data_IF_217371307642
#
_entry.id   IF_217371307642
#
_cell.length_a   1.000
_cell.length_b   1.000
_cell.length_c   1.000
_cell.angle_alpha   90.00
_cell.angle_beta   90.00
_cell.angle_gamma   90.00
#
_symmetry.space_group_name_H-M   'P 1'
#
loop_
_entity.id
_entity.type
_entity.pdbx_description
1 polymer ?
#
# COMPACT_ATOMS: atom_id res chain seq x y z
N UNK A 1 -3.86 -22.68 -17.79
CA UNK A 1 -1.91 -22.73 -17.97
C UNK A 1 -1.96 -20.89 -18.42
N UNK A 2 -1.90 -20.14 -17.16
CA UNK A 2 -2.39 -18.87 -17.58
C UNK A 2 -0.34 -18.44 -16.88
N UNK A 3 0.12 -18.33 -18.20
CA UNK A 3 1.75 -18.19 -18.29
C UNK A 3 2.07 -16.28 -17.69
N UNK A 4 0.64 -15.52 -17.99
CA UNK A 4 0.88 -14.24 -17.67
C UNK A 4 0.06 -13.83 -16.68
N UNK A 5 1.00 -13.41 -15.73
CA UNK A 5 0.07 -13.00 -14.25
C UNK A 5 -0.04 -11.02 -14.23
N UNK A 6 0.40 -10.63 -15.18
CA UNK A 6 -0.19 -9.11 -15.62
C UNK A 6 0.75 -7.87 -14.61
N UNK A 7 1.00 -6.66 -14.66
CA UNK A 7 1.41 -6.16 -14.36
C UNK A 7 0.26 -4.59 -14.04
N UNK A 8 0.47 -4.09 -12.60
CA UNK A 8 -0.41 -3.05 -12.08
C UNK A 8 0.37 -2.32 -10.60
N UNK A 9 -0.27 -1.21 -10.95
CA UNK A 9 -0.10 -0.22 -9.97
C UNK A 9 -1.19 0.46 -9.34
N UNK A 10 -1.45 0.56 -7.58
CA UNK A 10 -2.38 0.74 -7.36
C UNK A 10 -1.49 1.65 -6.45
N UNK A 11 -1.81 2.94 -5.84
CA UNK A 11 -1.91 3.70 -4.83
C UNK A 11 -3.38 4.34 -4.48
N UNK A 12 -3.68 4.72 -3.07
CA UNK A 12 -4.19 5.28 -2.08
C UNK A 12 -3.16 6.68 -1.95
N UNK A 13 -3.35 7.92 -2.74
CA UNK A 13 -2.71 9.31 -2.19
C UNK A 13 -3.45 9.82 -1.36
N UNK A 14 -3.03 10.73 -0.17
CA UNK A 14 -3.70 11.41 0.45
C UNK A 14 -2.73 12.75 0.75
N UNK A 15 -4.20 13.93 0.75
CA UNK A 15 -3.23 15.42 -0.01
C UNK A 15 -3.68 16.02 1.54
N UNK A 16 -2.36 17.26 1.82
CA UNK A 16 -2.73 18.56 2.31
C UNK A 16 -4.00 19.52 2.06
N UNK A 17 -4.24 20.22 3.35
CA UNK A 17 -5.55 21.30 2.70
C UNK A 17 -4.84 21.99 1.44
N UNK A 18 -3.88 21.74 0.65
CA UNK A 18 -3.62 23.17 -0.43
C UNK A 18 -3.20 22.05 -1.35
N UNK A 19 -3.40 21.22 -1.07
CA UNK A 19 -3.89 19.65 -2.26
C UNK A 19 -2.34 19.08 -2.86
N UNK A 20 -1.50 19.36 -1.94
CA UNK A 20 -0.41 18.86 -2.02
C UNK A 20 -0.27 17.55 -1.43
N UNK A 21 -0.27 16.27 -1.88
CA UNK A 21 0.34 14.87 -1.55
C UNK A 21 1.19 14.87 -0.18
N UNK A 22 0.93 14.07 1.12
CA UNK A 22 1.51 13.80 1.84
C UNK A 22 2.13 12.49 1.62
N UNK A 23 1.09 11.52 1.69
CA UNK A 23 1.86 10.32 1.54
C UNK A 23 0.83 9.29 0.53
N UNK A 24 1.80 7.97 0.03
CA UNK A 24 0.94 7.61 -1.00
C UNK A 24 1.11 6.19 -0.89
N UNK A 25 0.43 5.60 -0.29
CA UNK A 25 0.15 3.47 0.02
C UNK A 25 -0.79 2.96 -1.36
N UNK A 26 0.71 2.09 -1.70
CA UNK A 26 0.22 1.46 -2.62
C UNK A 26 0.71 -0.27 -2.84
N UNK A 27 0.46 -1.19 -3.77
CA UNK A 27 1.21 -1.97 -4.26
C UNK A 27 1.26 -1.91 -5.67
N UNK A 28 2.46 -2.25 -6.16
CA UNK A 28 2.96 -2.14 -7.36
C UNK A 28 3.14 -3.89 -7.81
N UNK A 29 2.67 -4.46 -8.64
CA UNK A 29 3.64 -5.09 -9.79
C UNK A 29 3.84 -5.03 -10.72
N UNK A 30 5.36 -4.55 -11.17
CA UNK A 30 6.02 -4.05 -12.06
C UNK A 30 6.02 -5.39 -13.41
N UNK A 31 5.80 -6.68 -13.30
CA UNK A 31 6.70 -7.60 -14.05
C UNK A 31 5.57 -8.08 -14.70
N UNK A 32 4.84 -8.11 -15.76
CA UNK A 32 3.83 -9.10 -16.35
C UNK A 32 3.94 -10.83 -16.67
N UNK A 33 5.03 -11.29 -16.27
CA UNK A 33 5.37 -12.75 -16.02
C UNK A 33 6.05 -13.03 -14.61
N UNK A 34 5.97 -12.28 -14.00
CA UNK A 34 5.80 -12.71 -12.41
C UNK A 34 5.31 -11.99 -11.15
N UNK A 35 4.66 -12.69 -10.17
CA UNK A 35 4.34 -12.55 -9.20
C UNK A 35 4.79 -10.94 -8.30
N UNK A 36 6.30 -10.59 -8.52
CA UNK A 36 7.15 -9.82 -7.69
C UNK A 36 6.56 -8.60 -7.40
N UNK A 37 5.09 -8.52 -6.88
CA UNK A 37 5.03 -7.06 -5.79
C UNK A 37 5.58 -6.63 -5.16
N UNK A 38 5.11 -5.50 -4.88
CA UNK A 38 5.82 -5.02 -3.38
C UNK A 38 4.46 -3.87 -2.92
N UNK A 39 4.71 -3.89 -1.76
CA UNK A 39 3.84 -2.29 -1.02
C UNK A 39 5.06 -1.37 -0.85
N UNK A 40 4.45 -0.65 -1.19
CA UNK A 40 5.30 0.61 -0.83
C UNK A 40 4.36 1.91 -0.39
N UNK A 41 5.04 2.54 1.03
CA UNK A 41 4.71 3.56 1.36
C UNK A 41 5.16 4.67 1.84
N UNK A 42 5.29 5.80 0.76
CA UNK A 42 6.09 6.98 0.56
C UNK A 42 5.38 8.44 0.93
N UNK A 43 6.16 9.14 1.99
CA UNK A 43 5.77 10.43 2.47
C UNK A 43 6.08 11.34 1.48
N UNK A 44 5.80 12.37 1.43
CA UNK A 44 6.31 13.47 0.84
C UNK A 44 6.17 14.76 1.49
N UNK A 45 7.42 15.48 1.55
CA UNK A 45 7.35 17.19 2.12
C UNK A 45 6.35 18.16 1.55
N UNK A 46 6.83 19.15 1.76
CA UNK A 46 5.98 20.43 0.64
C UNK A 46 6.48 21.15 0.08
N UNK A 47 7.89 20.16 -0.51
CA UNK A 47 8.28 20.25 -1.55
C UNK A 47 8.50 19.39 -2.81
N UNK A 48 7.24 18.49 -2.70
CA UNK A 48 7.53 17.00 -3.41
C UNK A 48 8.32 16.47 -2.71
N UNK A 49 9.75 16.58 -2.11
CA UNK A 49 10.85 15.35 -2.26
C UNK A 49 9.90 14.28 -1.47
N UNK A 50 10.08 13.33 -1.86
CA UNK A 50 9.87 11.72 -1.42
C UNK A 50 10.71 11.00 -0.85
N UNK A 51 10.41 10.35 0.53
CA UNK A 51 10.86 9.15 1.32
C UNK A 51 10.41 8.08 1.93
N UNK A 52 10.74 6.91 0.71
CA UNK A 52 10.27 5.86 1.02
C UNK A 52 10.25 5.19 2.17
N UNK A 53 9.13 5.24 3.25
CA UNK A 53 9.42 4.78 4.81
C UNK A 53 9.30 3.37 4.50
N UNK A 54 8.36 2.62 3.26
CA UNK A 54 7.95 1.42 3.77
C UNK A 54 8.43 0.67 2.40
N UNK A 55 8.94 -0.69 1.80
CA UNK A 55 9.00 -1.24 0.83
C UNK A 55 9.33 -2.50 1.22
N UNK A 56 7.99 -3.44 0.97
CA UNK A 56 8.18 -4.70 0.94
C UNK A 56 7.37 -5.71 -0.32
N UNK A 57 9.10 -6.20 -0.46
CA UNK A 57 8.69 -7.00 -1.61
C UNK A 57 7.87 -8.83 -1.17
N UNK A 58 6.96 -8.83 -2.01
CA UNK A 58 6.32 -10.20 -2.16
C UNK A 58 7.27 -11.20 -1.80
N UNK A 59 7.31 -12.14 -0.60
CA UNK A 59 7.87 -13.31 -0.36
C UNK A 59 7.93 -14.13 -1.64
N UNK A 60 8.87 -14.70 -2.17
CA UNK A 60 8.80 -15.62 -3.46
C UNK A 60 8.05 -16.89 -3.03
N UNK A 61 7.40 -17.43 -1.79
CA UNK A 61 6.87 -18.39 -1.66
C UNK A 61 4.84 -18.20 -2.76
N UNK A 62 4.94 -16.50 -2.63
CA UNK A 62 4.06 -16.25 -3.12
C UNK A 62 3.77 -16.30 -4.60
N UNK A 63 4.87 -16.16 -5.44
CA UNK A 63 5.00 -16.39 -6.73
C UNK A 63 4.09 -16.97 -7.60
N UNK A 64 3.71 -18.13 -6.98
CA UNK A 64 3.04 -19.42 -7.63
C UNK A 64 1.71 -19.52 -7.24
N UNK A 65 1.00 -17.63 -6.26
CA UNK A 65 -0.12 -17.76 -5.64
C UNK A 65 -1.13 -17.80 -7.02
N UNK A 66 -2.33 -17.99 -7.27
CA UNK A 66 -3.31 -17.27 -8.19
C UNK A 66 -3.80 -16.43 -7.74
N UNK A 67 -4.02 -15.87 -6.56
CA UNK A 67 -4.98 -15.08 -5.89
C UNK A 67 -4.33 -14.50 -4.45
N UNK A 68 -4.49 -13.48 -4.22
CA UNK A 68 -4.67 -13.68 -2.56
C UNK A 68 -5.05 -12.01 -2.18
N UNK A 69 -5.45 -11.89 -1.00
CA UNK A 69 -6.22 -10.20 -0.55
C UNK A 69 -4.72 -9.44 0.07
N UNK A 70 -4.81 -8.40 -0.28
CA UNK A 70 -3.53 -7.67 0.88
C UNK A 70 -4.15 -6.56 1.24
N UNK A 71 -3.82 -6.15 2.80
CA UNK A 71 -4.47 -5.21 3.85
C UNK A 71 -2.75 -4.51 3.64
N UNK A 72 -3.10 -3.05 3.95
CA UNK A 72 -1.73 -2.06 3.85
C UNK A 72 -3.02 -1.08 4.64
N UNK A 73 -2.55 -0.64 6.09
CA UNK A 73 -2.26 0.02 7.43
C UNK A 73 -1.23 1.17 7.04
N UNK A 74 -1.72 2.30 7.08
CA UNK A 74 -0.61 3.63 7.39
C UNK A 74 -1.62 4.50 8.92
N UNK A 75 -0.37 4.16 9.89
CA UNK A 75 -1.48 4.94 11.02
C UNK A 75 -0.45 6.00 11.37
N UNK A 76 -0.78 7.06 11.75
CA UNK A 76 0.23 8.43 11.88
C UNK A 76 -0.27 8.75 13.36
N UNK A 77 0.68 8.76 14.22
CA UNK A 77 0.28 9.48 16.07
C UNK A 77 1.53 10.65 16.14
N UNK A 78 1.57 12.31 16.00
CA UNK A 78 2.21 12.75 16.19
C UNK A 78 2.94 12.69 14.80
N UNK A 79 4.64 12.27 15.40
CA UNK A 79 5.41 12.17 14.35
C UNK A 79 5.68 11.04 13.92
N UNK A 80 5.36 10.06 14.38
CA UNK A 80 5.33 8.52 14.20
C UNK A 80 4.34 7.96 13.44
N UNK A 81 4.77 6.86 12.42
CA UNK A 81 3.84 6.51 11.45
C UNK A 81 4.32 5.08 11.67
N UNK A 82 3.21 4.11 11.87
CA UNK A 82 3.35 2.61 11.72
C UNK A 82 2.57 2.07 10.69
N UNK A 83 3.27 1.77 10.10
CA UNK A 83 3.12 0.06 8.70
C UNK A 83 2.96 -1.04 9.23
N UNK A 84 1.75 -1.92 8.96
CA UNK A 84 1.21 -2.71 9.40
C UNK A 84 0.65 -3.09 7.65
N UNK A 85 1.12 -4.49 7.09
CA UNK A 85 0.62 -5.15 5.84
C UNK A 85 0.28 -6.70 6.39
N UNK A 86 -0.59 -6.71 5.77
CA UNK A 86 -0.55 -8.48 5.82
C UNK A 86 -1.65 -9.01 5.05
N UNK A 87 -1.68 -10.45 3.99
CA UNK A 87 -1.85 -11.05 3.38
C UNK A 87 -3.04 -12.24 3.83
N UNK A 88 -4.15 -12.28 3.14
CA UNK A 88 -4.90 -13.55 3.50
C UNK A 88 -4.83 -14.60 1.73
N UNK A 89 -5.40 -15.38 2.04
CA UNK A 89 -5.72 -16.38 0.53
C UNK A 89 -7.35 -16.31 0.51
N UNK A 90 -7.43 -15.92 -1.23
CA UNK A 90 -9.09 -15.84 -0.76
C UNK A 90 -10.22 -16.73 -1.16
N UNK A 91 -9.44 -18.16 -1.47
CA UNK A 91 -10.18 -19.32 -1.02
C UNK A 91 -9.36 -20.61 -1.06
N UNK A 92 -9.69 -21.81 0.18
CA UNK A 92 -10.79 -21.84 0.63
C UNK A 92 -11.21 -21.17 1.91
N UNK A 93 -12.11 -21.05 2.12
CA UNK A 93 -12.65 -20.78 3.80
C UNK A 93 -12.11 -22.10 4.34
N UNK A 94 -11.84 -22.12 6.11
CA UNK A 94 -11.30 -20.27 6.24
C UNK A 94 -10.05 -19.87 6.12
N UNK A 95 -8.96 -19.93 4.73
CA UNK A 95 -7.94 -19.49 4.68
C UNK A 95 -7.67 -18.24 4.49
N UNK A 96 -9.08 -17.80 4.40
CA UNK A 96 -9.14 -16.57 4.68
C UNK A 96 -9.34 -14.96 5.93
N UNK A 97 -8.82 -15.97 7.27
CA UNK A 97 -9.48 -15.48 7.98
C UNK A 97 -7.53 -15.69 9.07
N UNK A 98 -6.82 -16.71 8.27
CA UNK A 98 -5.44 -16.76 9.16
C UNK A 98 -4.43 -15.76 8.07
N UNK A 99 -3.79 -14.79 8.67
CA UNK A 99 -2.85 -14.18 7.82
C UNK A 99 -1.12 -14.88 7.35
N UNK A 100 -1.01 -15.63 6.36
CA UNK A 100 -0.19 -16.30 5.65
C UNK A 100 1.50 -14.74 5.70
N UNK A 101 1.27 -13.72 5.78
CA UNK A 101 2.22 -13.24 5.33
C UNK A 101 2.03 -11.73 5.88
N UNK A 102 2.20 -11.00 7.07
CA UNK A 102 2.46 -10.41 8.11
C UNK A 102 3.64 -9.41 8.68
N UNK A 103 3.63 -8.08 7.93
CA UNK A 103 4.63 -7.09 8.48
C UNK A 103 4.36 -6.02 9.01
N UNK A 104 5.44 -5.76 10.13
CA UNK A 104 5.02 -4.03 10.65
C UNK A 104 6.47 -3.72 10.49
N UNK A 105 6.39 -2.05 10.44
CA UNK A 105 7.38 -0.66 10.60
C UNK A 105 7.18 0.21 11.43
N UNK A 106 7.79 0.99 11.68
CA UNK A 106 8.05 1.83 12.24
C UNK A 106 8.50 3.16 11.81
N UNK A 107 7.91 4.78 11.42
CA UNK A 107 9.27 5.49 10.97
C UNK A 107 8.56 6.35 11.96
N UNK A 108 9.74 7.30 12.23
CA UNK A 108 9.91 8.52 13.18
C UNK A 108 10.01 9.49 12.60
N UNK A 109 9.13 10.46 12.19
CA UNK A 109 9.57 11.88 11.52
C UNK A 109 10.28 12.67 12.49
N UNK A 110 11.58 12.79 13.07
CA UNK A 110 12.40 13.64 13.62
C UNK A 110 11.64 15.06 13.50
N UNK A 111 12.10 15.59 12.17
CA UNK A 111 11.78 16.70 11.76
C UNK A 111 9.96 17.04 11.44
N UNK A 112 9.46 16.46 11.87
CA UNK A 112 7.94 17.01 11.27
C UNK A 112 7.79 17.70 10.30
N UNK A 113 8.40 17.00 8.95
CA UNK A 113 8.09 17.43 7.46
C UNK A 113 6.64 16.88 7.11
N UNK A 114 5.92 15.53 7.44
CA UNK A 114 5.02 14.91 7.32
C UNK A 114 3.64 15.25 8.06
N UNK A 115 3.75 16.08 8.75
CA UNK A 115 2.54 16.41 9.78
C UNK A 115 1.74 16.91 9.64
N UNK A 116 1.91 17.42 8.27
CA UNK A 116 0.54 18.42 7.87
C UNK A 116 -0.82 17.58 8.21
N UNK A 117 -1.88 18.25 8.60
CA UNK A 117 -3.38 17.90 8.16
C UNK A 117 -4.07 17.63 7.07
N UNK A 118 -4.57 16.53 6.81
CA UNK A 118 -4.82 15.61 5.66
C UNK A 118 -6.28 16.32 5.30
N UNK A 119 -6.38 16.55 3.98
CA UNK A 119 -7.87 17.47 3.67
C UNK A 119 -8.89 16.39 2.95
N UNK A 120 -8.31 15.61 1.63
CA UNK A 120 -8.50 14.80 0.67
C UNK A 120 -7.73 13.15 0.39
N UNK A 121 -8.29 12.30 -0.08
CA UNK A 121 -7.68 11.12 -0.61
C UNK A 121 -7.97 10.96 -1.92
N UNK A 122 -7.40 10.19 -3.07
CA UNK A 122 -8.01 9.91 -4.32
C UNK A 122 -7.08 8.44 -4.31
N UNK A 123 -7.95 7.93 -5.23
CA UNK A 123 -7.49 6.12 -5.60
C UNK A 123 -7.10 6.46 -7.13
N UNK A 124 -5.88 5.55 -7.12
CA UNK A 124 -5.18 5.38 -8.68
C UNK A 124 -4.77 3.91 -8.47
N UNK A 125 -5.36 3.57 -10.12
CA UNK A 125 -5.08 2.15 -10.61
C UNK A 125 -4.60 2.21 -11.86
N UNK A 126 -3.44 1.76 -12.15
CA UNK A 126 -3.37 1.60 -13.68
C UNK A 126 -1.91 0.58 -14.47
N UNK A 127 -2.37 0.06 -15.35
CA UNK A 127 -1.31 -0.58 -15.96
C UNK A 127 0.25 -0.52 -15.67
N UNK A 128 0.97 -1.00 -15.58
CA UNK A 128 2.30 -0.76 -16.13
C UNK A 128 3.20 -1.01 -17.29
N UNK A 129 3.06 0.41 -17.73
CA UNK A 129 3.85 -0.04 -19.47
C UNK A 129 2.72 -0.37 -20.80
N UNK A 130 3.17 -1.38 -21.13
CA UNK A 130 2.49 -1.94 -22.14
C UNK A 130 2.33 -3.11 -21.87
N UNK A 131 2.47 -3.64 -20.48
CA UNK A 131 1.93 -4.86 -20.15
C UNK A 131 0.58 -5.65 -19.83
N UNK A 132 0.42 -6.74 -20.11
CA UNK A 132 -1.28 -7.07 -19.61
C UNK A 132 -1.53 -6.45 -18.36
N UNK A 133 -2.44 -6.19 -17.82
CA UNK A 133 -3.26 -5.88 -16.54
C UNK A 133 -3.44 -6.79 -15.51
N UNK A 134 -2.89 -7.05 -14.56
CA UNK A 134 -3.06 -7.91 -13.68
C UNK A 134 -4.52 -7.58 -13.00
N UNK A 135 -5.22 -8.36 -13.00
CA UNK A 135 -6.66 -7.86 -12.26
C UNK A 135 -6.28 -7.57 -10.83
N UNK A 136 -6.89 -6.55 -10.98
CA UNK A 136 -6.63 -5.71 -9.07
C UNK A 136 -8.19 -5.21 -8.79
N UNK A 137 -8.58 -5.83 -7.48
CA UNK A 137 -9.98 -5.12 -6.96
C UNK A 137 -9.89 -4.11 -5.96
N UNK A 138 -10.22 -3.32 -5.83
CA UNK A 138 -10.13 -2.72 -4.78
C UNK A 138 -11.19 -2.97 -3.97
N UNK A 139 -11.50 -3.78 -2.61
CA UNK A 139 -11.98 -4.08 -2.15
C UNK A 139 -13.03 -3.04 -1.03
N UNK A 140 -12.12 -1.93 -0.52
CA UNK A 140 -12.40 -1.00 0.27
C UNK A 140 -11.49 -0.06 0.58
N UNK A 141 -11.61 1.20 1.15
CA UNK A 141 -10.15 1.91 1.89
C UNK A 141 -11.51 2.68 2.62
N UNK A 142 -10.28 2.72 4.01
CA UNK A 142 -10.85 3.04 5.20
C UNK A 142 -9.68 3.94 5.70
N UNK A 143 -10.55 5.43 5.80
CA UNK A 143 -9.64 6.72 6.34
C UNK A 143 -10.43 7.48 7.70
N UNK A 144 -9.42 7.35 8.19
CA UNK A 144 -10.45 8.06 9.60
C UNK A 144 -9.50 8.95 10.67
N UNK A 145 -9.82 9.93 11.38
CA UNK A 145 -9.09 10.98 12.28
C UNK A 145 -8.73 10.04 13.56
N UNK A 146 -7.31 9.93 14.11
CA UNK A 146 -7.67 9.35 15.76
C UNK A 146 -8.21 10.38 16.77
N UNK A 147 -8.94 10.31 17.15
CA UNK A 147 -9.48 11.27 18.17
C UNK A 147 -8.30 10.76 19.54
N UNK A 148 -8.10 11.70 20.50
CA UNK A 148 -8.31 11.47 21.57
C UNK A 148 -8.73 10.59 22.42
N UNK A 149 -8.07 9.71 22.80
CA UNK A 149 -9.33 8.83 24.10
C UNK A 149 -9.70 9.84 25.28
N UNK A 150 -11.09 9.77 25.24
CA UNK A 150 -12.21 10.70 26.32
C UNK A 150 -11.33 10.11 27.83
#
# INVERSE_FOLDING_TARGET
>A
NQRRKGAVHFAQYLYDTDGRVIASIGYSNPNANSNTGRIIVTLFNQNGDQVKIYDYKNNPSLYNMDEFVVYIKLERRSNQFKIKTWKYREIPYPLRKIAFDQHEKIYIDSGKFYTRPIASLSLYSAKNGNNPVMPLYIFGTYTRELLPKP
#
